data_IF_322579939849
#
_entry.id   IF_322579939849
#
_cell.length_a   1.000
_cell.length_b   1.000
_cell.length_c   1.000
_cell.angle_alpha   90.00
_cell.angle_beta   90.00
_cell.angle_gamma   90.00
#
_symmetry.space_group_name_H-M   'P 1'
#
loop_
_entity.id
_entity.type
_entity.pdbx_description
1 polymer ?
#
# COMPACT_ATOMS: atom_id res chain seq x y z
N UNK A 1 18.06 61.73 7.85
CA UNK A 1 17.88 62.49 8.78
C UNK A 1 18.26 61.87 9.94
N UNK A 2 19.15 61.65 10.99
CA UNK A 2 19.23 61.40 12.42
C UNK A 2 18.08 60.45 13.20
N UNK A 3 18.36 59.37 14.19
CA UNK A 3 19.31 59.72 14.97
C UNK A 3 19.72 58.26 15.87
N UNK A 4 20.87 57.87 16.29
CA UNK A 4 20.75 57.51 17.63
C UNK A 4 20.20 56.23 18.08
N UNK A 5 21.05 54.89 19.02
CA UNK A 5 22.26 55.13 19.34
C UNK A 5 22.34 53.49 20.36
N UNK A 6 23.82 53.59 19.85
CA UNK A 6 24.75 52.83 21.30
C UNK A 6 24.20 52.06 22.39
N UNK A 7 25.10 50.85 22.24
CA UNK A 7 25.98 50.35 23.33
C UNK A 7 25.98 49.75 24.43
N UNK A 8 25.73 48.83 24.47
CA UNK A 8 27.02 48.91 26.43
C UNK A 8 27.26 47.44 26.50
N UNK A 9 28.71 47.46 26.77
CA UNK A 9 29.51 46.22 27.08
C UNK A 9 30.08 46.43 28.56
N UNK A 10 30.61 45.68 28.97
CA UNK A 10 30.71 44.03 29.44
C UNK A 10 31.02 44.02 30.74
N UNK A 11 31.60 43.01 31.01
CA UNK A 11 32.31 42.65 32.41
C UNK A 11 32.99 41.03 32.51
N UNK A 12 34.04 40.67 33.08
CA UNK A 12 34.39 39.36 33.24
C UNK A 12 34.82 39.18 34.95
N UNK A 13 34.99 37.84 34.90
CA UNK A 13 35.56 37.54 36.43
C UNK A 13 35.84 36.11 36.01
N UNK A 14 37.25 35.59 36.29
CA UNK A 14 37.90 34.19 36.39
C UNK A 14 38.28 33.73 37.97
N UNK A 15 38.56 33.30 38.50
CA UNK A 15 39.13 31.67 38.40
C UNK A 15 39.20 30.77 39.52
N UNK A 16 39.60 29.75 39.19
CA UNK A 16 39.81 28.48 40.65
C UNK A 16 38.93 27.44 40.97
N UNK A 17 39.59 26.19 41.15
CA UNK A 17 41.03 25.27 40.92
C UNK A 17 40.88 24.47 41.01
N UNK A 18 41.89 23.07 41.39
CA UNK A 18 42.33 21.59 41.61
C UNK A 18 41.57 20.62 41.32
N UNK A 19 42.30 19.06 41.21
CA UNK A 19 43.47 18.88 41.13
C UNK A 19 43.40 17.14 40.60
N UNK A 20 44.39 16.79 39.98
CA UNK A 20 45.07 16.12 40.46
C UNK A 20 44.55 14.65 41.60
N UNK A 21 44.72 13.17 40.48
CA UNK A 21 46.51 12.39 40.58
C UNK A 21 45.74 11.05 39.70
N UNK A 22 46.38 10.40 38.81
CA UNK A 22 46.59 9.29 38.07
C UNK A 22 46.28 7.88 38.78
N UNK A 23 46.15 7.14 38.30
CA UNK A 23 46.68 5.66 37.72
C UNK A 23 45.95 4.57 37.63
N UNK A 24 46.29 4.42 36.15
CA UNK A 24 46.44 3.18 35.62
C UNK A 24 45.85 1.72 35.74
N UNK A 25 45.81 1.22 34.77
CA UNK A 25 45.79 -0.37 34.11
C UNK A 25 45.74 -0.23 32.96
N UNK A 26 46.17 -1.10 31.86
CA UNK A 26 45.99 -1.17 30.75
C UNK A 26 44.88 -2.39 30.31
N UNK A 27 44.16 -2.19 29.60
CA UNK A 27 44.14 -3.35 28.29
C UNK A 27 43.07 -2.92 27.13
N UNK A 28 43.63 -3.18 26.20
CA UNK A 28 43.30 -3.54 24.88
C UNK A 28 41.76 -3.77 24.20
N UNK A 29 41.58 -3.12 22.79
CA UNK A 29 40.92 -3.89 22.01
C UNK A 29 39.57 -3.01 21.29
N UNK A 30 39.83 -2.38 20.12
CA UNK A 30 38.90 -2.51 19.13
C UNK A 30 37.72 -1.10 19.16
N UNK A 31 38.26 -0.22 17.85
CA UNK A 31 37.53 0.77 17.66
C UNK A 31 35.79 0.98 17.45
N UNK A 32 35.13 1.48 17.85
CA UNK A 32 33.60 2.02 17.23
C UNK A 32 33.92 3.33 17.04
N UNK A 33 33.32 3.11 15.48
CA UNK A 33 32.83 4.35 14.73
C UNK A 33 31.68 4.93 15.29
N UNK A 34 31.95 5.89 16.05
CA UNK A 34 30.51 6.02 15.94
C UNK A 34 29.50 6.83 14.68
N UNK A 35 28.24 5.81 15.12
CA UNK A 35 27.35 6.06 13.82
C UNK A 35 26.75 7.22 14.34
N UNK A 36 26.66 8.55 13.37
CA UNK A 36 25.90 9.41 13.81
C UNK A 36 24.38 9.39 13.04
N UNK A 37 23.84 9.85 14.67
CA UNK A 37 22.07 9.52 14.43
C UNK A 37 21.45 10.00 12.85
N UNK A 38 20.71 9.49 12.35
CA UNK A 38 19.87 9.67 11.18
C UNK A 38 19.25 11.01 11.10
N UNK A 39 19.97 11.87 10.59
CA UNK A 39 18.80 13.50 10.49
C UNK A 39 17.49 13.00 9.87
N UNK A 40 16.38 13.65 11.31
CA UNK A 40 15.06 13.65 10.70
C UNK A 40 15.09 14.80 9.56
N UNK A 41 14.12 14.15 8.49
CA UNK A 41 13.53 14.73 7.74
C UNK A 41 12.93 16.03 8.21
N UNK A 42 13.16 17.18 7.33
CA UNK A 42 13.09 18.85 7.87
C UNK A 42 11.24 18.49 7.90
N UNK A 43 10.74 19.17 8.81
CA UNK A 43 9.30 19.44 9.20
C UNK A 43 9.10 20.52 7.63
N UNK A 44 8.40 19.75 6.99
CA UNK A 44 7.87 20.60 5.74
C UNK A 44 7.08 19.96 4.58
N UNK A 45 5.84 19.13 5.37
CA UNK A 45 4.76 18.19 3.72
C UNK A 45 3.84 17.60 5.01
N UNK A 46 2.58 17.92 5.59
CA UNK A 46 1.49 17.09 6.17
C UNK A 46 1.21 15.90 5.95
N UNK A 47 2.14 14.81 6.68
CA UNK A 47 1.91 13.44 6.06
C UNK A 47 -0.08 13.55 5.96
N UNK A 48 -0.19 12.67 4.96
CA UNK A 48 -1.44 12.24 4.41
C UNK A 48 -2.14 11.54 5.95
N UNK A 49 -2.74 11.68 6.68
CA UNK A 49 -3.34 10.76 7.49
C UNK A 49 -3.91 9.24 7.24
N UNK A 50 -4.44 9.49 6.40
CA UNK A 50 -5.44 8.64 5.53
C UNK A 50 -4.54 7.16 4.99
N UNK A 51 -3.47 7.87 4.64
CA UNK A 51 -2.18 6.93 3.90
C UNK A 51 -0.51 6.42 4.60
N UNK A 52 -0.40 5.49 4.70
CA UNK A 52 0.96 5.56 4.91
C UNK A 52 2.14 4.22 3.63
N UNK A 53 3.23 3.99 3.68
CA UNK A 53 4.18 3.38 3.34
C UNK A 53 4.53 2.35 4.23
N UNK A 54 3.97 0.66 3.89
CA UNK A 54 4.17 -0.61 4.41
C UNK A 54 5.41 -0.88 3.80
N UNK A 55 6.11 -0.48 2.64
CA UNK A 55 7.17 -0.90 1.39
C UNK A 55 7.26 -0.12 0.66
N UNK A 56 8.56 0.18 0.26
CA UNK A 56 8.68 0.55 -1.30
C UNK A 56 9.88 0.25 -2.14
N UNK A 57 10.12 0.47 -2.74
CA UNK A 57 11.07 -0.28 -3.75
C UNK A 57 12.22 0.42 -4.02
N UNK A 58 13.32 0.86 -4.59
CA UNK A 58 14.50 1.65 -4.41
C UNK A 58 14.05 3.20 -5.45
N UNK A 59 14.81 3.51 -5.38
CA UNK A 59 14.66 4.89 -6.74
C UNK A 59 15.40 4.03 -8.10
N UNK A 60 15.68 3.02 -8.08
CA UNK A 60 15.94 2.33 -8.97
C UNK A 60 15.22 1.55 -10.42
N UNK A 61 14.47 1.50 -9.80
CA UNK A 61 13.29 0.77 -10.63
C UNK A 61 12.08 -0.01 -9.62
N UNK A 62 11.39 0.00 -10.16
CA UNK A 62 9.64 -1.14 -9.01
C UNK A 62 10.81 -2.28 -9.48
N UNK A 63 9.94 -3.09 -8.75
CA UNK A 63 10.74 -4.50 -9.13
C UNK A 63 9.82 -5.48 -9.75
N UNK A 64 10.51 -6.25 -10.84
CA UNK A 64 9.55 -7.82 -11.61
C UNK A 64 9.27 -8.65 -11.00
N UNK A 65 8.27 -9.46 -11.19
CA UNK A 65 7.55 -10.54 -10.83
C UNK A 65 8.92 -11.33 -10.47
N UNK A 66 10.40 -11.29 -10.76
CA UNK A 66 11.14 -12.72 -10.58
C UNK A 66 11.86 -12.15 -9.46
N UNK A 67 11.91 -11.30 -9.30
CA UNK A 67 12.32 -10.42 -7.49
C UNK A 67 11.22 -9.98 -6.75
N UNK A 68 10.50 -10.68 -6.79
CA UNK A 68 9.33 -10.76 -5.66
C UNK A 68 9.40 -12.40 -5.11
N UNK A 69 9.49 -12.42 -4.06
CA UNK A 69 9.55 -13.82 -3.37
C UNK A 69 8.12 -14.28 -2.15
N UNK A 70 7.32 -15.04 -2.27
CA UNK A 70 6.03 -14.71 -1.59
C UNK A 70 6.21 -16.70 -0.53
N UNK A 71 6.25 -16.20 0.54
CA UNK A 71 6.36 -17.26 1.81
C UNK A 71 4.77 -17.38 2.74
N UNK A 72 3.95 -18.59 2.01
CA UNK A 72 2.83 -18.79 2.20
C UNK A 72 2.64 -19.47 3.66
N UNK A 73 1.68 -19.07 5.08
CA UNK A 73 1.92 -19.63 6.16
C UNK A 73 0.31 -19.52 6.52
N UNK A 74 0.09 -20.67 7.32
CA UNK A 74 -0.79 -20.46 8.14
C UNK A 74 -0.95 -19.24 9.41
N UNK A 75 0.98 -19.35 9.66
CA UNK A 75 1.29 -18.78 11.15
C UNK A 75 0.94 -17.12 10.66
N UNK A 76 0.83 -16.56 9.18
CA UNK A 76 0.48 -15.53 8.41
C UNK A 76 -0.77 -14.76 8.47
N UNK A 77 -2.13 -15.85 8.92
CA UNK A 77 -3.22 -15.45 9.38
C UNK A 77 -3.37 -14.48 10.09
N UNK A 78 -4.78 -14.02 10.40
CA UNK A 78 -5.15 -13.32 11.45
C UNK A 78 -5.47 -14.50 12.99
N UNK A 79 -4.65 -13.64 13.96
CA UNK A 79 -4.70 -13.86 15.18
C UNK A 79 -6.66 -14.08 15.43
N UNK A 80 -6.96 -15.19 16.16
CA UNK A 80 -8.44 -15.44 16.66
C UNK A 80 -8.96 -14.98 18.04
N UNK A 81 -9.53 -13.70 17.66
CA UNK A 81 -10.05 -13.40 19.42
C UNK A 81 -11.14 -13.49 19.43
N UNK A 82 -11.63 -15.22 19.62
CA UNK A 82 -12.86 -15.94 20.00
C UNK A 82 -13.87 -15.17 20.67
N UNK A 83 -13.79 -14.18 21.28
CA UNK A 83 -14.65 -13.08 21.51
C UNK A 83 -15.37 -12.27 20.44
N UNK A 84 -14.83 -11.98 19.24
CA UNK A 84 -15.19 -11.05 18.33
C UNK A 84 -15.99 -12.03 17.26
N UNK A 85 -15.62 -13.68 17.00
CA UNK A 85 -16.03 -14.41 15.69
C UNK A 85 -17.33 -14.17 15.93
N UNK A 86 -18.02 -14.17 17.05
CA UNK A 86 -19.71 -14.01 16.81
C UNK A 86 -20.03 -12.54 16.00
N UNK A 87 -19.23 -12.10 16.35
CA UNK A 87 -19.94 -10.52 16.28
C UNK A 87 -19.27 -10.38 14.30
N UNK A 88 -18.20 -11.02 13.88
CA UNK A 88 -18.22 -11.20 12.48
C UNK A 88 -19.18 -11.96 11.91
N UNK A 89 -19.61 -13.08 12.76
CA UNK A 89 -20.70 -14.11 12.04
C UNK A 89 -22.03 -12.91 11.95
N UNK A 90 -22.27 -12.26 12.84
CA UNK A 90 -23.40 -11.41 12.73
C UNK A 90 -23.31 -10.34 11.81
N UNK A 91 -22.35 -9.72 11.63
CA UNK A 91 -22.16 -8.84 10.36
C UNK A 91 -22.33 -9.14 9.35
N UNK A 92 -21.88 -10.24 9.20
CA UNK A 92 -22.05 -10.90 7.69
C UNK A 92 -23.21 -11.78 7.42
N UNK A 93 -24.25 -12.11 8.45
CA UNK A 93 -25.37 -12.15 8.61
C UNK A 93 -26.52 -10.70 8.20
N UNK A 94 -26.06 -10.18 8.85
CA UNK A 94 -26.54 -8.67 8.60
C UNK A 94 -26.69 -8.29 7.06
N UNK A 95 -25.50 -8.36 6.49
CA UNK A 95 -24.87 -7.75 5.33
C UNK A 95 -26.06 -8.59 4.27
N UNK A 96 -25.37 -9.79 4.24
CA UNK A 96 -26.62 -11.06 3.53
C UNK A 96 -27.72 -10.50 3.17
N UNK A 97 -28.84 -10.20 4.36
CA UNK A 97 -30.09 -10.11 4.62
C UNK A 97 -30.74 -8.94 3.55
N UNK A 98 -29.49 -8.00 3.76
CA UNK A 98 -29.58 -6.89 3.29
C UNK A 98 -28.83 -6.49 1.66
N UNK A 99 -27.91 -7.88 1.01
CA UNK A 99 -27.60 -7.65 -0.08
C UNK A 99 -27.04 -9.50 -0.40
N UNK A 100 -28.41 -9.94 -0.78
CA UNK A 100 -28.28 -11.30 -1.13
C UNK A 100 -27.46 -12.00 -2.07
N UNK A 101 -26.59 -11.63 -2.93
CA UNK A 101 -25.84 -11.62 -3.69
C UNK A 101 -24.23 -11.85 -3.60
N UNK A 102 -24.14 -11.24 -2.27
CA UNK A 102 -23.29 -11.37 -1.27
C UNK A 102 -22.05 -12.26 -1.17
N UNK A 103 -21.04 -13.06 -1.64
CA UNK A 103 -20.55 -14.28 -1.79
C UNK A 103 -19.56 -13.99 -0.46
N UNK A 104 -18.93 -15.01 -0.11
CA UNK A 104 -17.83 -15.02 0.73
C UNK A 104 -16.37 -15.50 -0.36
N UNK A 105 -16.05 -14.56 -0.76
CA UNK A 105 -14.79 -14.47 -1.19
C UNK A 105 -13.35 -15.12 -0.54
N UNK A 106 -12.19 -15.53 -1.02
CA UNK A 106 -11.21 -16.12 -0.21
C UNK A 106 -9.93 -14.90 -0.98
N UNK A 107 -9.15 -14.53 -0.03
CA UNK A 107 -8.36 -13.55 -0.33
C UNK A 107 -6.94 -13.65 0.46
N UNK A 108 -5.94 -13.15 0.22
CA UNK A 108 -4.50 -12.98 0.79
C UNK A 108 -4.37 -12.05 1.38
N UNK A 109 -3.92 -12.76 2.78
CA UNK A 109 -3.45 -11.50 4.31
C UNK A 109 -2.15 -11.40 3.76
N UNK A 110 -1.86 -10.01 3.91
CA UNK A 110 -0.32 -9.62 4.22
C UNK A 110 -0.11 -9.88 5.49
N UNK A 111 1.10 -10.38 5.91
CA UNK A 111 2.00 -10.31 7.34
C UNK A 111 2.57 -9.05 7.48
N UNK A 112 4.04 -9.37 6.41
CA UNK A 112 4.70 -8.67 6.43
C UNK A 112 5.32 -8.25 5.18
N UNK A 113 6.17 -7.74 4.75
CA UNK A 113 7.09 -7.46 3.71
C UNK A 113 8.58 -6.53 3.51
N UNK A 114 8.86 -7.94 2.97
CA UNK A 114 11.10 -7.02 3.62
C UNK A 114 11.70 -7.29 2.40
N UNK A 115 12.39 -5.92 2.12
CA UNK A 115 13.07 -5.50 1.25
C UNK A 115 14.48 -6.24 1.88
N UNK A 116 15.15 -7.58 0.53
CA UNK A 116 16.39 -7.94 0.93
C UNK A 116 17.34 -7.46 0.21
N UNK A 117 18.22 -6.61 1.06
CA UNK A 117 19.47 -6.23 -0.31
C UNK A 117 19.02 -4.99 -0.99
N UNK A 118 18.01 -4.41 -1.00
CA UNK A 118 17.37 -3.62 -1.61
C UNK A 118 17.13 -4.28 -3.59
N UNK A 119 16.96 -5.64 -3.91
CA UNK A 119 17.08 -5.81 -4.97
C UNK A 119 15.32 -7.18 -4.80
N UNK A 120 15.03 -7.76 -4.12
CA UNK A 120 14.17 -8.65 -3.66
C UNK A 120 13.61 -8.42 -2.74
N UNK A 121 12.20 -8.82 -2.84
CA UNK A 121 10.82 -8.35 -1.98
C UNK A 121 10.58 -9.83 -1.28
N UNK A 122 10.37 -10.23 -0.12
CA UNK A 122 9.62 -10.85 0.50
C UNK A 122 8.88 -10.58 1.00
N UNK A 123 7.52 -11.23 0.60
CA UNK A 123 6.14 -10.89 1.18
C UNK A 123 5.66 -12.61 1.99
N UNK A 124 5.35 -12.15 3.05
CA UNK A 124 4.90 -13.40 4.30
C UNK A 124 3.27 -13.35 4.18
N UNK A 125 2.58 -14.15 3.72
CA UNK A 125 1.24 -14.51 3.14
C UNK A 125 0.59 -15.33 3.80
N UNK A 126 -0.69 -15.50 4.31
CA UNK A 126 -1.41 -15.96 4.99
C UNK A 126 -3.06 -15.74 3.85
N UNK A 127 -4.08 -16.54 4.15
CA UNK A 127 -5.27 -16.47 3.87
C UNK A 127 -6.05 -15.81 4.92
N UNK A 128 -6.86 -15.03 4.07
CA UNK A 128 -8.38 -14.29 5.14
C UNK A 128 -9.52 -14.53 3.86
N UNK A 129 -10.94 -14.21 4.58
CA UNK A 129 -11.78 -14.48 3.63
C UNK A 129 -12.59 -12.70 3.43
N UNK A 130 -13.69 -12.22 2.59
CA UNK A 130 -14.13 -10.70 2.10
C UNK A 130 -15.07 -10.78 3.75
N UNK A 131 -15.39 -11.90 4.01
CA UNK A 131 -16.44 -11.85 6.14
C UNK A 131 -15.26 -11.33 6.35
N UNK A 132 -14.41 -11.59 7.02
CA UNK A 132 -13.64 -11.54 7.96
C UNK A 132 -13.63 -10.03 7.61
N UNK A 133 -12.78 -9.83 6.53
CA UNK A 133 -12.58 -7.99 6.31
C UNK A 133 -13.73 -7.30 6.69
N UNK A 134 -14.91 -7.70 6.38
CA UNK A 134 -16.21 -6.59 6.72
C UNK A 134 -16.33 -6.67 8.39
N UNK A 135 -16.34 -8.24 9.06
CA UNK A 135 -16.12 -8.18 10.53
C UNK A 135 -14.66 -7.35 11.29
N UNK A 136 -13.83 -7.73 10.72
CA UNK A 136 -12.81 -6.29 11.36
C UNK A 136 -12.63 -5.50 10.90
N UNK A 137 -11.55 -5.40 9.77
CA UNK A 137 -11.14 -4.15 9.31
C UNK A 137 -12.10 -3.27 8.52
N UNK A 138 -13.82 -3.17 8.55
CA UNK A 138 -14.83 -2.44 7.86
C UNK A 138 -15.64 -2.50 9.12
N UNK A 139 -15.21 -2.82 10.40
CA UNK A 139 -16.00 -2.89 11.47
C UNK A 139 -16.09 -1.79 12.03
N UNK A 140 -17.03 -1.15 12.98
CA UNK A 140 -16.87 -0.09 13.99
C UNK A 140 -15.78 -0.68 14.98
N UNK A 141 -16.08 -1.87 15.28
CA UNK A 141 -14.81 -1.96 16.47
C UNK A 141 -13.25 -2.06 15.86
N UNK A 142 -12.68 -1.88 14.73
CA UNK A 142 -11.63 -1.88 13.77
C UNK A 142 -10.35 -1.15 15.03
N UNK A 143 -10.81 -0.21 15.54
CA UNK A 143 -10.13 0.60 16.37
C UNK A 143 -9.21 0.05 17.56
N UNK A 144 -10.73 -0.48 17.97
CA UNK A 144 -10.53 -1.39 19.17
C UNK A 144 -9.90 -3.32 19.30
N UNK A 145 -9.79 -4.10 18.16
CA UNK A 145 -9.41 -4.60 17.79
C UNK A 145 -7.64 -4.48 17.37
N UNK A 146 -7.41 -3.32 16.61
CA UNK A 146 -6.19 -2.52 16.76
C UNK A 146 -5.33 -2.51 18.22
N UNK A 147 -6.34 -1.48 18.88
CA UNK A 147 -5.74 -1.45 20.15
C UNK A 147 -5.57 -2.50 20.86
N UNK A 148 -5.94 -3.54 20.85
CA UNK A 148 -5.94 -4.69 21.52
C UNK A 148 -5.03 -5.99 20.84
N UNK A 149 -4.90 -5.23 19.43
CA UNK A 149 -3.38 -6.58 18.76
C UNK A 149 -2.65 -6.31 19.12
N UNK A 150 -1.89 -4.67 19.39
CA UNK A 150 -0.70 -4.06 20.10
C UNK A 150 -0.95 -4.59 21.77
N UNK A 151 -1.33 -4.55 22.52
CA UNK A 151 -1.21 -4.70 23.79
C UNK A 151 -1.12 -6.18 23.78
N UNK A 152 -1.28 -7.83 22.98
CA UNK A 152 -1.49 -8.96 22.41
C UNK A 152 -0.69 -9.13 22.13
N UNK A 153 0.02 -8.69 20.72
CA UNK A 153 0.95 -8.93 20.17
C UNK A 153 1.86 -8.09 19.72
N UNK A 154 1.94 -6.73 20.06
CA UNK A 154 2.75 -5.83 19.85
C UNK A 154 2.31 -5.48 18.28
N UNK A 155 1.26 -6.20 17.44
CA UNK A 155 0.75 -5.37 16.18
C UNK A 155 -0.44 -5.18 16.07
N UNK A 156 -0.86 -3.97 15.58
CA UNK A 156 -2.35 -3.21 15.19
C UNK A 156 -3.17 -4.38 14.29
N UNK A 157 -2.08 -5.02 13.51
CA UNK A 157 -2.74 -6.09 12.53
C UNK A 157 -3.16 -7.38 12.78
N UNK A 158 -3.01 -7.26 13.74
CA UNK A 158 -2.64 -8.85 14.59
C UNK A 158 -4.24 -9.45 14.14
N UNK A 159 -5.24 -8.83 15.06
CA UNK A 159 -7.01 -9.07 14.94
C UNK A 159 -7.82 -8.54 13.58
N UNK A 160 -6.97 -8.61 12.97
CA UNK A 160 -7.57 -7.87 11.61
C UNK A 160 -7.55 -9.02 10.19
N UNK A 161 -8.62 -8.62 9.18
CA UNK A 161 -8.13 -9.37 8.40
C UNK A 161 -6.84 -8.93 7.33
N UNK A 162 -6.83 -8.11 6.52
CA UNK A 162 -5.72 -7.58 6.37
C UNK A 162 -5.54 -7.89 4.81
N UNK A 163 -6.87 -8.49 3.93
CA UNK A 163 -6.67 -8.60 2.47
C UNK A 163 -5.62 -7.45 1.95
N UNK A 164 -4.75 -8.12 1.33
CA UNK A 164 -3.42 -7.46 0.38
C UNK A 164 -4.71 -6.97 -1.01
N UNK A 165 -4.89 -5.89 -1.56
CA UNK A 165 -5.09 -5.09 -2.30
C UNK A 165 -4.27 -5.13 -3.99
N UNK A 166 -4.48 -4.86 -5.10
CA UNK A 166 -3.52 -4.68 -5.85
C UNK A 166 -4.01 -3.37 -6.73
N UNK A 167 -3.19 -2.71 -6.92
CA UNK A 167 -3.56 -0.96 -7.68
C UNK A 167 -2.72 -0.80 -8.75
N UNK A 168 -3.26 -0.38 -10.14
CA UNK A 168 -1.83 0.29 -11.05
C UNK A 168 -2.01 2.16 -11.77
N UNK A 169 -0.76 2.18 -11.39
CA UNK A 169 -0.27 3.36 -11.97
C UNK A 169 -0.63 3.64 -13.49
N UNK A 170 -1.29 3.14 -14.31
CA UNK A 170 -1.37 2.89 -15.93
C UNK A 170 -1.33 4.01 -16.30
N UNK A 171 -0.15 3.97 -17.25
CA UNK A 171 0.95 5.32 -18.08
C UNK A 171 0.25 4.79 -19.77
N UNK A 172 0.08 5.52 -20.11
CA UNK A 172 -0.18 5.40 -21.34
C UNK A 172 0.89 6.67 -22.25
N UNK A 173 0.65 5.71 -23.82
CA UNK A 173 1.56 5.99 -24.86
C UNK A 173 1.99 8.06 -24.70
N UNK A 174 1.18 8.76 -24.54
CA UNK A 174 0.86 10.01 -24.63
C UNK A 174 1.40 10.46 -23.22
N UNK A 175 2.00 9.92 -22.33
CA UNK A 175 2.31 10.18 -20.97
C UNK A 175 1.56 11.28 -20.01
N UNK A 176 -0.03 10.00 -20.07
CA UNK A 176 -0.90 10.43 -19.05
C UNK A 176 -1.59 9.37 -17.99
N UNK A 177 -1.59 9.22 -17.14
CA UNK A 177 -1.70 8.13 -15.82
C UNK A 177 -3.45 8.28 -16.04
N UNK A 178 -4.33 7.10 -15.74
CA UNK A 178 -5.45 6.74 -15.90
C UNK A 178 -6.04 6.74 -14.23
N UNK A 179 -7.25 7.10 -14.15
CA UNK A 179 -8.30 7.43 -13.06
C UNK A 179 -9.83 7.17 -13.48
N UNK A 180 -9.90 6.76 -12.31
CA UNK A 180 -11.32 6.16 -12.24
C UNK A 180 -11.95 6.64 -11.58
N UNK A 181 -13.50 7.17 -11.59
CA UNK A 181 -14.51 7.74 -10.37
C UNK A 181 -15.39 6.30 -10.43
N UNK A 182 -15.00 6.44 -8.57
CA UNK A 182 -15.78 4.87 -8.65
C UNK A 182 -17.26 5.13 -8.37
N UNK A 183 -18.70 4.23 -8.92
CA UNK A 183 -19.53 3.96 -8.58
C UNK A 183 -20.00 4.19 -7.08
N UNK A 184 -21.10 5.10 -7.07
CA UNK A 184 -22.00 4.83 -5.85
C UNK A 184 -22.37 3.95 -5.25
N UNK A 185 -22.43 2.76 -6.27
CA UNK A 185 -23.20 1.82 -5.45
C UNK A 185 -21.97 0.46 -4.99
N UNK A 186 -20.49 0.99 -5.19
CA UNK A 186 -19.57 0.35 -4.69
C UNK A 186 -19.04 0.11 -2.85
N UNK A 187 -18.77 -0.67 -2.30
CA UNK A 187 -18.80 -0.83 -0.92
C UNK A 187 -17.91 0.04 0.26
N UNK A 188 -16.75 0.56 -0.97
CA UNK A 188 -15.57 1.46 -0.55
C UNK A 188 -15.33 2.45 -1.22
N UNK A 189 -15.33 3.44 -0.84
CA UNK A 189 -14.94 5.11 -1.58
C UNK A 189 -15.94 5.48 -2.75
N UNK A 190 -17.56 4.92 -2.08
CA UNK A 190 -17.87 5.65 -3.24
C UNK A 190 -18.11 6.78 -3.99
N UNK A 191 -17.93 7.23 -5.49
CA UNK A 191 -17.47 8.70 -6.15
C UNK A 191 -16.55 9.19 -5.84
N UNK A 192 -15.29 8.37 -5.02
CA UNK A 192 -13.50 8.98 -5.00
C UNK A 192 -13.47 8.69 -6.30
N UNK A 193 -12.20 8.85 -6.42
CA UNK A 193 -11.14 9.34 -7.55
C UNK A 193 -10.48 8.07 -6.96
N UNK A 194 -10.07 6.84 -8.11
CA UNK A 194 -9.04 5.62 -8.10
C UNK A 194 -8.37 5.68 -9.12
N UNK A 195 -7.43 4.28 -8.92
CA UNK A 195 -6.74 3.84 -10.05
C UNK A 195 -7.45 2.55 -10.50
N UNK A 196 -7.13 1.87 -11.48
CA UNK A 196 -7.16 0.48 -11.70
C UNK A 196 -6.74 -0.57 -10.76
N UNK A 197 -7.70 -1.08 -10.04
CA UNK A 197 -7.22 -1.90 -9.27
C UNK A 197 -8.21 -2.80 -8.62
N UNK A 198 -8.05 -3.98 -8.05
CA UNK A 198 -8.89 -5.26 -7.20
C UNK A 198 -8.40 -6.13 -6.27
N UNK A 199 -8.36 -7.13 -6.47
CA UNK A 199 -7.44 -8.33 -5.40
C UNK A 199 -7.39 -9.61 -6.46
N UNK A 200 -5.98 -9.66 -5.95
CA UNK A 200 -5.61 -11.11 -5.97
C UNK A 200 -6.48 -12.22 -5.70
N UNK A 201 -6.64 -13.41 -6.13
CA UNK A 201 -7.52 -14.04 -5.59
C UNK A 201 -6.72 -15.54 -5.65
N UNK A 202 -6.68 -16.26 -3.90
CA UNK A 202 -6.44 -17.51 -4.17
C UNK A 202 -6.67 -18.68 -5.33
N UNK A 203 -7.79 -18.62 -5.59
CA UNK A 203 -8.65 -19.57 -6.51
C UNK A 203 -8.00 -19.53 -8.05
N UNK A 204 -7.80 -18.75 -7.90
CA UNK A 204 -6.95 -18.45 -9.19
C UNK A 204 -5.04 -19.28 -9.37
N UNK A 205 -4.21 -18.95 -8.26
CA UNK A 205 -3.23 -19.51 -8.06
C UNK A 205 -3.66 -21.03 -7.68
N UNK A 206 -5.09 -21.68 -7.70
CA UNK A 206 -4.41 -23.22 -7.65
C UNK A 206 -5.87 -23.45 -8.49
N UNK A 207 -5.45 -24.93 -9.11
CA UNK A 207 -6.32 -25.53 -10.20
C UNK A 207 -6.98 -26.57 -9.33
N UNK A 208 -8.78 -26.65 -9.51
CA UNK A 208 -9.23 -28.12 -9.00
C UNK A 208 -10.10 -27.72 -7.74
N UNK A 209 -9.40 -26.85 -7.01
CA UNK A 209 -9.98 -26.85 -5.95
C UNK A 209 -11.12 -26.05 -5.59
N UNK A 210 -12.23 -26.09 -4.69
CA UNK A 210 -13.79 -25.28 -4.35
C UNK A 210 -12.84 -24.00 -3.43
N UNK A 211 -13.37 -23.18 -3.91
CA UNK A 211 -12.96 -21.81 -3.18
C UNK A 211 -12.57 -21.79 -1.80
N UNK A 212 -13.74 -22.59 -1.14
CA UNK A 212 -14.35 -22.55 0.68
C UNK A 212 -13.47 -23.80 0.71
N UNK A 213 -12.87 -24.50 -0.21
CA UNK A 213 -11.99 -25.71 0.58
C UNK A 213 -10.21 -24.96 0.64
N UNK A 214 -9.99 -24.46 -0.28
CA UNK A 214 -8.64 -23.55 -0.42
C UNK A 214 -8.03 -23.51 1.09
N UNK A 215 -6.70 -23.78 1.14
CA UNK A 215 -5.67 -23.81 2.46
C UNK A 215 -4.68 -23.51 1.65
N UNK A 216 -3.76 -23.09 3.03
CA UNK A 216 -1.97 -22.82 2.50
C UNK A 216 -1.30 -23.78 2.06
N UNK A 217 -2.00 -24.97 2.59
CA UNK A 217 -0.51 -26.21 1.76
C UNK A 217 -1.15 -26.58 0.17
N UNK A 218 -2.17 -25.70 0.03
CA UNK A 218 -2.08 -25.78 -1.74
C UNK A 218 -1.92 -24.85 -2.87
N UNK A 219 -1.03 -24.07 -1.91
CA UNK A 219 -0.60 -22.72 -2.54
C UNK A 219 0.88 -22.82 -2.64
N UNK A 220 1.72 -22.80 -4.03
CA UNK A 220 3.08 -22.21 -3.51
C UNK A 220 3.47 -20.70 -3.88
N UNK A 221 4.45 -20.62 -3.32
CA UNK A 221 5.14 -18.63 -3.14
C UNK A 221 5.03 -18.63 -4.88
N UNK A 222 5.72 -19.33 -5.41
CA UNK A 222 5.57 -19.52 -6.96
C UNK A 222 4.30 -18.71 -7.99
N UNK A 223 2.92 -19.78 -7.59
CA UNK A 223 2.30 -19.40 -7.97
C UNK A 223 1.37 -18.20 -7.69
N UNK A 224 1.72 -18.00 -6.24
CA UNK A 224 0.89 -16.46 -5.76
C UNK A 224 1.45 -15.48 -6.25
N UNK A 225 2.76 -15.03 -6.79
CA UNK A 225 3.52 -14.36 -6.83
C UNK A 225 2.70 -14.12 -8.86
N UNK A 226 2.76 -15.25 -9.41
CA UNK A 226 2.29 -15.14 -10.49
C UNK A 226 1.14 -14.54 -10.62
N UNK A 227 0.09 -15.05 -9.61
CA UNK A 227 -1.18 -14.41 -9.75
C UNK A 227 -1.62 -12.85 -8.90
N UNK A 228 -0.35 -12.56 -8.44
CA UNK A 228 -0.51 -10.88 -7.90
C UNK A 228 0.07 -10.17 -9.33
N UNK A 229 0.50 -10.85 -10.13
CA UNK A 229 1.43 -9.95 -11.25
C UNK A 229 0.19 -9.98 -12.32
N UNK A 230 -0.33 -11.12 -12.27
CA UNK A 230 -1.54 -11.40 -13.57
C UNK A 230 -2.57 -10.68 -12.64
N UNK A 231 -3.05 -10.52 -11.82
CA UNK A 231 -4.28 -10.09 -11.55
C UNK A 231 -4.03 -8.57 -11.62
N UNK A 232 -3.16 -7.54 -11.79
CA UNK A 232 -3.57 -6.43 -12.00
C UNK A 232 -3.87 -6.16 -13.63
N UNK A 233 -3.70 -7.00 -14.15
CA UNK A 233 -3.46 -6.69 -15.72
C UNK A 233 -5.15 -7.17 -15.77
N UNK A 234 -4.96 -8.36 -15.44
CA UNK A 234 -6.80 -8.96 -15.45
C UNK A 234 -7.64 -7.42 -15.06
N UNK A 235 -7.52 -6.63 -14.12
CA UNK A 235 -8.52 -5.91 -13.33
C UNK A 235 -8.08 -4.54 -14.48
N UNK A 236 -6.72 -4.27 -14.90
CA UNK A 236 -7.08 -3.51 -16.09
C UNK A 236 -7.77 -3.70 -17.19
N UNK A 237 -7.61 -5.07 -17.71
CA UNK A 237 -8.45 -5.53 -18.98
C UNK A 237 -9.81 -5.58 -18.56
N UNK A 238 -9.87 -5.94 -17.29
CA UNK A 238 -11.88 -6.15 -17.31
C UNK A 238 -12.80 -4.72 -16.83
N UNK A 239 -11.94 -3.79 -16.07
CA UNK A 239 -12.42 -2.42 -15.60
C UNK A 239 -12.50 -1.58 -16.71
N UNK A 240 -10.95 -1.57 -17.83
CA UNK A 240 -11.35 -0.46 -18.78
C UNK A 240 -10.79 -1.02 -19.85
N UNK A 241 -11.35 -2.21 -20.19
CA UNK A 241 -11.24 -2.43 -21.08
C UNK A 241 -9.63 -2.33 -22.50
N UNK A 242 -8.74 -2.11 -21.76
CA UNK A 242 -7.91 -2.77 -22.65
C UNK A 242 -7.12 -3.86 -22.78
N UNK A 243 -6.99 -4.38 -24.45
CA UNK A 243 -6.16 -5.51 -24.22
C UNK A 243 -5.31 -5.98 -23.33
N UNK A 244 -4.83 -6.94 -23.18
CA UNK A 244 -3.39 -7.34 -22.37
C UNK A 244 -2.21 -7.30 -23.17
N UNK A 245 -2.09 -7.43 -24.94
CA UNK A 245 -0.90 -7.19 -25.57
C UNK A 245 -0.72 -6.25 -25.69
N UNK A 246 -1.49 -4.79 -25.29
CA UNK A 246 -1.35 -3.11 -25.25
C UNK A 246 -0.67 -2.84 -23.71
N UNK A 247 -0.63 -4.04 -22.73
CA UNK A 247 0.10 -3.61 -21.56
C UNK A 247 1.64 -4.13 -21.51
N UNK A 248 2.39 -3.42 -20.96
CA UNK A 248 3.87 -4.24 -20.64
C UNK A 248 3.44 -5.07 -19.45
N UNK A 249 4.43 -6.14 -18.79
CA UNK A 249 5.08 -6.58 -17.99
C UNK A 249 4.66 -5.31 -16.32
N UNK A 250 3.86 -6.01 -15.44
CA UNK A 250 3.82 -4.91 -13.82
C UNK A 250 5.05 -4.96 -13.22
N UNK A 251 5.12 -3.62 -13.05
CA UNK A 251 6.38 -3.49 -11.96
C UNK A 251 6.35 -3.53 -10.53
N UNK A 252 6.17 -4.30 -9.58
CA UNK A 252 6.12 -3.33 -8.11
C UNK A 252 6.63 -1.79 -7.79
N UNK A 253 5.89 -1.54 -7.49
CA UNK A 253 6.35 -0.07 -6.79
C UNK A 253 6.03 -0.04 -5.30
N UNK A 254 5.53 -0.67 -4.40
CA UNK A 254 5.37 -0.61 -3.18
C UNK A 254 4.37 -1.15 -2.10
N UNK A 255 4.22 -1.20 -1.42
CA UNK A 255 2.83 -1.17 -0.49
C UNK A 255 2.26 -0.42 0.04
N UNK A 256 0.72 0.30 0.06
CA UNK A 256 0.75 1.09 0.38
C UNK A 256 -0.43 0.91 2.01
N UNK A 257 -0.72 1.52 2.92
CA UNK A 257 -1.97 0.96 3.68
C UNK A 257 -3.01 2.52 3.75
N UNK A 258 -4.40 1.87 3.44
CA UNK A 258 -5.30 2.54 3.66
C UNK A 258 -5.50 2.73 5.04
N UNK A 259 -5.72 4.04 5.92
CA UNK A 259 -5.76 3.98 7.09
C UNK A 259 -7.32 4.61 7.03
N UNK A 260 -8.22 4.53 6.34
CA UNK A 260 -9.95 4.60 6.26
C UNK A 260 -10.24 3.09 6.86
N UNK A 261 -9.62 2.23 5.64
CA UNK A 261 -9.81 0.87 6.50
C UNK A 261 -9.30 -0.11 7.17
N UNK A 262 -8.61 0.66 8.57
CA UNK A 262 -8.05 0.12 9.43
C UNK A 262 -6.49 -0.18 9.01
N UNK A 263 -5.80 0.32 8.29
CA UNK A 263 -4.59 0.03 7.68
C UNK A 263 -4.52 -1.13 6.74
N UNK A 264 -5.73 -1.75 5.91
CA UNK A 264 -5.60 -2.55 4.79
C UNK A 264 -4.75 -2.24 3.47
N UNK A 265 -4.02 -2.88 3.46
CA UNK A 265 -2.98 -3.03 2.21
C UNK A 265 -2.95 -3.06 1.07
N UNK A 266 -2.18 -2.57 0.02
CA UNK A 266 -2.46 -3.16 -1.48
C UNK A 266 -1.12 -2.60 -2.09
N UNK A 267 -0.82 -3.54 -2.52
CA UNK A 267 0.40 -3.63 -3.77
C UNK A 267 0.22 -2.59 -4.48
N UNK A 268 0.74 -1.54 -5.16
CA UNK A 268 0.65 -1.21 -6.28
C UNK A 268 1.74 -1.28 -7.25
N UNK A 269 1.33 -1.11 -8.40
CA UNK A 269 1.63 -1.47 -9.64
C UNK A 269 2.41 -0.38 -10.40
N UNK A 270 3.53 -0.30 -11.18
CA UNK A 270 3.45 0.51 -12.74
C UNK A 270 3.00 -0.22 -14.08
N UNK A 271 2.68 0.04 -14.84
CA UNK A 271 2.18 -0.49 -16.17
C UNK A 271 2.00 0.49 -17.13
N UNK A 272 2.90 0.32 -18.36
CA UNK A 272 2.60 0.51 -19.45
C UNK A 272 1.61 0.11 -20.29
N UNK A 273 0.82 1.49 -21.04
CA UNK A 273 -0.18 1.12 -22.43
C UNK A 273 0.74 1.57 -23.74
N UNK A 274 0.46 0.50 -24.67
CA UNK A 274 0.65 1.02 -26.02
C UNK A 274 0.02 2.48 -26.68
N UNK A 275 -1.34 2.32 -25.80
CA UNK A 275 -2.68 2.62 -26.19
C UNK A 275 -2.22 4.22 -26.00
N UNK A 276 -3.00 5.65 -26.52
CA UNK A 276 -2.79 6.77 -26.13
C UNK A 276 -4.28 7.03 -25.24
N UNK A 277 -4.41 8.29 -24.54
CA UNK A 277 -5.11 9.10 -23.56
C UNK A 277 -6.84 8.41 -23.94
N UNK A 278 -6.49 8.95 -25.32
CA UNK A 278 -8.12 9.18 -26.71
C UNK A 278 -8.19 7.95 -26.76
N UNK A 279 -7.41 6.40 -26.95
CA UNK A 279 -7.76 5.34 -27.47
C UNK A 279 -8.08 4.61 -26.47
N UNK A 280 -7.81 4.70 -25.06
CA UNK A 280 -7.83 4.18 -23.73
C UNK A 280 -8.93 4.69 -23.55
N UNK A 281 -9.43 5.78 -23.38
CA UNK A 281 -10.80 6.31 -23.14
C UNK A 281 -11.89 5.75 -23.85
N UNK A 282 -11.94 5.20 -25.72
CA UNK A 282 -12.56 4.67 -26.90
C UNK A 282 -13.20 3.53 -26.34
N UNK A 283 -11.80 2.24 -25.83
CA UNK A 283 -11.88 1.52 -24.86
C UNK A 283 -12.72 1.20 -24.13
N UNK A 284 -12.93 2.43 -22.90
CA UNK A 284 -13.57 2.27 -21.94
C UNK A 284 -15.26 2.54 -22.15
N UNK A 285 -14.76 3.07 -23.00
CA UNK A 285 -16.60 3.45 -23.33
C UNK A 285 -17.46 2.27 -24.37
N UNK A 286 -16.55 1.34 -24.66
CA UNK A 286 -17.25 0.56 -25.11
C UNK A 286 -17.63 -0.71 -23.87
N UNK A 287 -16.81 -0.60 -22.70
CA UNK A 287 -17.32 -0.94 -21.69
C UNK A 287 -16.37 -2.44 -21.37
N UNK A 288 -15.83 -3.08 -20.08
CA UNK A 288 -15.06 -3.87 -20.25
C UNK A 288 -16.15 -5.00 -19.39
N UNK A 289 -15.67 -6.14 -18.84
CA UNK A 289 -16.70 -6.83 -18.22
C UNK A 289 -17.39 -6.54 -16.61
N UNK A 290 -16.10 -5.42 -16.11
CA UNK A 290 -16.65 -4.78 -14.73
C UNK A 290 -16.64 -3.35 -15.10
N UNK A 291 -17.61 -3.20 -16.51
CA UNK A 291 -17.43 -1.66 -16.46
C UNK A 291 -18.82 -0.50 -15.22
N UNK A 292 -19.31 -1.74 -14.73
CA UNK A 292 -19.84 -0.69 -13.81
C UNK A 292 -19.85 -0.62 -12.35
N UNK A 293 -18.73 -0.67 -12.42
CA UNK A 293 -17.61 -0.56 -11.11
C UNK A 293 -17.46 1.02 -10.97
N UNK A 294 -17.01 1.58 -11.96
CA UNK A 294 -16.76 3.11 -12.50
C UNK A 294 -17.67 3.64 -13.47
N UNK A 295 -17.59 5.04 -13.15
CA UNK A 295 -18.33 5.95 -13.28
C UNK A 295 -18.19 6.51 -14.85
N UNK A 296 -16.47 7.15 -14.58
CA UNK A 296 -16.34 7.60 -15.48
C UNK A 296 -14.52 7.42 -15.40
N UNK A 297 -13.66 7.78 -16.65
CA UNK A 297 -12.53 7.76 -16.80
C UNK A 297 -11.55 9.01 -17.05
N UNK A 298 -10.43 9.25 -16.24
CA UNK A 298 -10.00 10.84 -16.76
C UNK A 298 -8.53 10.26 -16.91
N UNK A 299 -8.30 11.61 -17.60
CA UNK A 299 -6.09 11.10 -17.51
C UNK A 299 -5.60 12.10 -16.93
N UNK A 300 -4.57 12.02 -16.25
CA UNK A 300 -3.62 13.36 -16.10
C UNK A 300 -2.20 13.25 -16.23
N UNK A 301 -1.78 14.38 -16.93
CA UNK A 301 -0.44 14.43 -17.42
C UNK A 301 0.56 14.06 -16.79
N UNK A 302 1.36 13.30 -16.55
CA UNK A 302 2.79 12.70 -16.07
C UNK A 302 3.45 14.12 -14.93
N UNK A 303 3.64 14.74 -15.66
CA UNK A 303 4.43 16.16 -15.06
C UNK A 303 2.79 16.95 -13.45
N UNK A 304 1.87 16.41 -13.77
CA UNK A 304 1.25 17.03 -12.81
C UNK A 304 0.98 15.86 -11.74
N UNK A 305 0.88 14.51 -11.85
CA UNK A 305 0.40 13.92 -11.05
C UNK A 305 1.99 13.50 -10.11
N UNK A 306 3.02 13.90 -10.57
CA UNK A 306 4.19 14.53 -9.61
C UNK A 306 3.51 15.70 -8.72
N UNK A 307 3.05 16.68 -9.01
CA UNK A 307 2.14 17.84 -8.53
C UNK A 307 1.22 17.28 -7.02
N UNK A 308 0.58 16.37 -7.57
CA UNK A 308 -0.97 16.31 -7.41
C UNK A 308 -1.19 16.08 -5.92
N UNK A 309 -0.41 15.79 -5.09
CA UNK A 309 0.01 16.07 -3.62
C UNK A 309 -0.41 17.92 -3.21
N UNK A 310 0.23 18.35 -3.79
CA UNK A 310 0.78 19.89 -3.52
C UNK A 310 -0.80 20.60 -3.76
N UNK A 311 -1.61 20.38 -4.71
CA UNK A 311 -3.58 20.45 -5.07
C UNK A 311 -4.03 19.91 -4.19
N UNK A 312 -4.40 20.31 -3.43
CA UNK A 312 -5.23 20.02 -1.65
C UNK A 312 -6.66 19.51 -2.54
N UNK A 313 -7.37 20.10 -3.50
CA UNK A 313 -8.54 20.10 -3.65
C UNK A 313 -8.59 18.75 -4.45
N UNK A 314 -8.23 18.53 -5.56
CA UNK A 314 -7.85 17.11 -6.21
C UNK A 314 -7.37 16.21 -5.21
N UNK A 315 -6.30 16.36 -4.45
CA UNK A 315 -5.91 15.15 -3.42
C UNK A 315 -6.68 14.93 -2.45
N UNK A 316 -7.91 15.86 -2.41
CA UNK A 316 -9.25 15.42 -1.52
C UNK A 316 -9.72 14.21 -2.08
N UNK A 317 -10.21 14.49 -3.37
CA UNK A 317 -11.27 13.47 -3.93
C UNK A 317 -10.39 12.25 -4.59
N UNK A 318 -9.32 11.86 -4.55
CA UNK A 318 -8.62 10.64 -4.37
C UNK A 318 -9.10 9.91 -3.52
N UNK A 319 -9.23 8.49 -3.60
CA UNK A 319 -9.49 7.66 -2.46
C UNK A 319 -7.92 7.09 -1.86
N UNK A 320 -7.69 6.37 -0.41
CA UNK A 320 -6.25 6.11 -0.19
C UNK A 320 -5.50 5.34 -0.92
N UNK A 321 -5.89 4.22 -1.75
CA UNK A 321 -5.32 3.35 -2.35
C UNK A 321 -4.21 4.28 -3.69
N UNK A 322 -5.29 5.26 -4.42
CA UNK A 322 -4.74 6.03 -5.32
C UNK A 322 -3.36 6.73 -4.84
N UNK A 323 -3.99 7.54 -3.75
CA UNK A 323 -2.75 8.40 -3.36
C UNK A 323 -1.31 7.87 -2.83
N UNK A 324 -1.83 6.17 -1.94
CA UNK A 324 -0.36 5.63 -2.48
C UNK A 324 0.02 5.08 -3.48
N UNK A 325 -0.60 4.51 -4.53
CA UNK A 325 -0.24 4.30 -5.60
C UNK A 325 0.90 6.14 -6.40
N UNK A 326 0.13 6.79 -6.29
CA UNK A 326 0.61 8.35 -6.56
C UNK A 326 2.09 8.62 -5.84
N UNK A 327 2.13 8.62 -4.19
CA UNK A 327 3.33 8.70 -3.39
C UNK A 327 4.44 7.92 -3.55
N UNK A 328 4.30 6.34 -4.11
CA UNK A 328 5.22 5.11 -4.49
C UNK A 328 5.90 5.36 -5.68
N UNK A 329 4.26 5.86 -7.36
CA UNK A 329 5.48 6.44 -8.12
C UNK A 329 6.31 7.61 -8.17
N UNK A 330 6.05 8.51 -7.42
CA UNK A 330 6.71 9.67 -7.27
C UNK A 330 8.51 9.22 -6.19
N UNK A 331 8.12 8.36 -5.33
CA UNK A 331 9.51 7.84 -4.62
C UNK A 331 10.33 6.82 -5.90
N UNK A 332 9.76 5.82 -6.42
CA UNK A 332 10.57 4.93 -7.34
C UNK A 332 10.57 5.50 -8.54
N UNK A 333 9.78 6.72 -8.93
CA UNK A 333 10.16 6.75 -10.70
C UNK A 333 10.24 6.23 -11.74
N UNK A 334 10.17 4.80 -11.98
CA UNK A 334 10.43 3.51 -12.59
C UNK A 334 10.76 4.47 -14.20
N UNK A 335 11.91 4.10 -14.73
CA UNK A 335 13.10 4.18 -15.85
C UNK A 335 11.72 4.23 -17.49
N UNK A 336 11.63 5.18 -17.94
CA UNK A 336 10.97 4.73 -19.37
C UNK A 336 11.21 3.95 -20.06
N UNK A 337 12.11 2.71 -19.78
CA UNK A 337 12.42 1.65 -20.56
C UNK A 337 11.08 1.03 -21.69
N UNK A 338 11.37 0.97 -22.69
CA UNK A 338 10.62 0.82 -23.96
C UNK A 338 9.49 0.01 -23.98
#
# INVERSE_FOLDING_TARGET
>A
MRRLGMRLAPVAVTPHAHGCVLQVVRRSGCGQRECSPPTLPSKGAGMDPDVSLMAHCPPTGGLTQEQVQVEISAEYNRQVLHSHEQKIAAIWQQRKQEKPWLFNGAKFRIHSAQLEGGELLLLRLGLTCYKDYLGTNWAPEARLLQERGVADFGDSQAYLAEPLGVGAMLHTADDCFVFLRRSERVAEAAAQVDIPGGHAEPKAAVKGIPEDSIQVQHLSGELVVQEIFSSILGEIRDEVNVPLESLSRPLLLGIARNHRSAGRPSAEFYVRCKLTSEEVRQRYLIGGVEAHESTSISFVKREDVLKLEEDVESWRELCPSAKGAIQLYTLVRPSRAS
#
